data_IF_621663507328
#
_entry.id   IF_621663507328
#
_cell.length_a   1.000
_cell.length_b   1.000
_cell.length_c   1.000
_cell.angle_alpha   90.00
_cell.angle_beta   90.00
_cell.angle_gamma   90.00
#
_symmetry.space_group_name_H-M   'P 1'
#
loop_
_entity.id
_entity.type
_entity.pdbx_description
1 polymer ?
#
# COMPACT_ATOMS: atom_id res chain seq x y z
N UNK A 1 -8.85 19.12 14.18
CA UNK A 1 -7.69 18.56 15.01
C UNK A 1 -6.58 19.93 15.29
N UNK A 2 -6.26 19.38 16.50
CA UNK A 2 -4.54 19.79 16.37
C UNK A 2 -3.64 19.54 16.52
N UNK A 3 -2.00 20.08 16.72
CA UNK A 3 -0.92 19.30 16.06
C UNK A 3 -0.50 18.67 17.57
N UNK A 4 -0.99 18.49 18.63
CA UNK A 4 -0.70 18.04 19.91
C UNK A 4 -1.33 16.28 20.01
N UNK A 5 -3.04 16.60 19.62
CA UNK A 5 -3.40 15.44 19.57
C UNK A 5 -3.18 14.59 18.33
N UNK A 6 -2.39 15.45 17.16
CA UNK A 6 -1.81 14.23 16.56
C UNK A 6 -0.92 13.65 16.88
N UNK A 7 0.48 14.23 17.59
CA UNK A 7 1.60 14.15 18.19
C UNK A 7 1.22 12.62 19.46
N UNK A 8 0.07 12.80 19.88
CA UNK A 8 -0.32 12.04 20.42
C UNK A 8 -1.14 10.68 19.67
N UNK A 9 -1.55 10.84 19.23
CA UNK A 9 -2.07 9.50 18.02
C UNK A 9 -1.24 8.84 17.39
N UNK A 10 -0.03 9.16 17.23
CA UNK A 10 0.91 8.51 16.38
C UNK A 10 1.50 8.04 17.05
N UNK A 11 1.91 8.50 18.75
CA UNK A 11 2.89 7.88 19.69
C UNK A 11 1.85 6.79 19.89
N UNK A 12 0.87 6.41 20.39
CA UNK A 12 0.08 5.52 20.69
C UNK A 12 -0.15 4.73 19.58
N UNK A 13 -0.23 4.96 17.97
CA UNK A 13 -0.02 3.94 17.08
C UNK A 13 1.61 3.13 17.22
N UNK A 14 2.80 4.40 17.56
CA UNK A 14 4.11 3.56 17.82
C UNK A 14 4.11 2.96 18.98
N UNK A 15 3.69 2.63 20.12
CA UNK A 15 3.60 2.35 21.26
C UNK A 15 3.26 0.92 20.83
N UNK A 16 1.59 0.68 20.57
CA UNK A 16 0.80 -0.27 20.18
C UNK A 16 1.73 -1.17 19.08
N UNK A 17 1.99 -0.52 17.94
CA UNK A 17 3.17 -1.37 17.14
C UNK A 17 3.91 -0.87 16.47
N UNK A 18 5.26 -0.47 17.08
CA UNK A 18 6.51 0.36 16.79
C UNK A 18 7.22 -0.28 15.43
N UNK A 19 6.89 -1.36 14.49
CA UNK A 19 7.56 -1.95 13.43
C UNK A 19 5.95 -2.28 12.48
N UNK A 20 5.04 -1.22 12.16
CA UNK A 20 4.51 -1.25 11.06
C UNK A 20 4.60 -2.13 9.97
N UNK A 21 4.11 -2.87 9.37
CA UNK A 21 4.57 -3.37 8.12
C UNK A 21 3.42 -3.78 7.27
N UNK A 22 3.38 -4.10 5.66
CA UNK A 22 2.79 -4.35 5.01
C UNK A 22 1.88 -6.34 5.00
N UNK A 23 1.07 -6.45 4.73
CA UNK A 23 0.29 -8.12 5.00
C UNK A 23 0.91 -8.71 3.74
N UNK A 24 1.77 -8.07 2.76
CA UNK A 24 1.89 -8.47 1.14
C UNK A 24 3.21 -9.22 1.65
N UNK A 25 3.26 -10.80 1.16
CA UNK A 25 5.03 -11.26 0.95
C UNK A 25 5.67 -11.16 0.23
N UNK A 26 7.06 -10.61 0.54
CA UNK A 26 7.96 -10.03 -0.58
C UNK A 26 9.38 -10.33 -0.17
N UNK A 27 10.33 -10.25 -0.60
CA UNK A 27 12.03 -10.54 -0.56
C UNK A 27 12.54 -9.23 -1.01
N UNK A 28 12.11 -8.82 -2.45
CA UNK A 28 12.96 -7.88 -2.82
C UNK A 28 11.94 -6.53 -3.81
N UNK A 29 11.94 -5.42 -4.16
CA UNK A 29 11.57 -4.60 -4.47
C UNK A 29 10.71 -4.80 -5.55
N UNK A 30 10.98 -5.96 -6.74
CA UNK A 30 10.53 -6.20 -7.53
C UNK A 30 9.54 -7.07 -7.19
N UNK A 31 9.30 -8.23 -5.96
CA UNK A 31 8.93 -8.75 -5.73
C UNK A 31 7.61 -8.06 -4.99
N UNK A 32 7.78 -6.96 -4.36
CA UNK A 32 6.91 -6.11 -3.72
C UNK A 32 5.93 -5.46 -5.17
N UNK A 33 6.66 -5.07 -6.00
CA UNK A 33 5.91 -3.97 -6.95
C UNK A 33 4.77 -5.07 -8.16
N UNK A 34 5.26 -6.50 -8.20
CA UNK A 34 4.33 -8.00 -8.64
C UNK A 34 3.38 -7.25 -7.96
N UNK A 35 3.40 -7.70 -6.70
CA UNK A 35 2.27 -8.18 -5.23
C UNK A 35 1.18 -7.14 -4.92
N UNK A 36 1.99 -5.72 -5.66
CA UNK A 36 0.92 -4.08 -5.07
C UNK A 36 0.18 -4.08 -6.80
N UNK A 37 0.85 -4.77 -7.84
CA UNK A 37 0.16 -5.03 -9.08
C UNK A 37 -0.68 -6.04 -9.13
N UNK A 38 -0.36 -7.12 -8.20
CA UNK A 38 -1.58 -7.76 -8.16
C UNK A 38 -3.11 -7.93 -7.33
N UNK A 39 -2.75 -6.92 -6.46
CA UNK A 39 -3.28 -6.44 -5.20
C UNK A 39 -4.57 -5.87 -5.64
N UNK A 40 -4.69 -4.96 -6.92
CA UNK A 40 -5.53 -4.13 -6.91
C UNK A 40 -7.06 -4.59 -7.42
N UNK A 41 -7.57 -4.30 -6.28
CA UNK A 41 -8.87 -5.15 -6.20
C UNK A 41 -8.89 -6.38 -5.90
N UNK A 42 -8.10 -7.18 -5.10
CA UNK A 42 -8.05 -8.52 -4.71
C UNK A 42 -7.30 -8.37 -3.00
N UNK A 43 -7.51 -9.28 -2.33
CA UNK A 43 -7.19 -9.53 -1.19
C UNK A 43 -5.65 -9.72 -0.86
N UNK A 44 -4.73 -9.55 0.17
CA UNK A 44 -3.45 -9.28 0.49
C UNK A 44 -3.35 -11.09 0.74
N UNK A 45 -3.96 -11.64 0.98
CA UNK A 45 -4.33 -13.19 1.32
C UNK A 45 -4.12 -14.08 0.03
N UNK A 46 -5.16 -13.52 -1.31
CA UNK A 46 -5.55 -13.68 -2.00
C UNK A 46 -3.91 -13.56 -3.06
N UNK A 47 -3.41 -12.41 -3.12
CA UNK A 47 -1.87 -12.33 -3.34
C UNK A 47 -1.18 -13.13 -3.13
N UNK A 48 -0.73 -13.28 -1.77
CA UNK A 48 0.17 -14.07 -1.35
C UNK A 48 -0.24 -15.22 -1.19
N UNK A 49 -1.57 -16.09 -1.65
CA UNK A 49 -1.26 -17.56 -2.80
C UNK A 49 -0.87 -17.78 -3.49
N UNK A 50 -0.94 -16.50 -4.62
CA UNK A 50 -0.58 -16.56 -5.77
C UNK A 50 0.73 -16.95 -5.91
N UNK A 51 1.18 -15.71 -5.41
CA UNK A 51 3.05 -14.78 -5.35
C UNK A 51 3.73 -16.10 -4.83
N UNK A 52 3.20 -17.18 -3.45
CA UNK A 52 3.89 -17.95 -2.96
C UNK A 52 4.20 -19.47 -3.98
N UNK A 53 3.69 -19.42 -4.93
CA UNK A 53 3.77 -20.15 -6.16
C UNK A 53 4.99 -19.81 -7.33
N UNK A 54 4.69 -18.30 -7.41
CA UNK A 54 4.83 -17.56 -8.54
C UNK A 54 6.67 -17.29 -8.21
N UNK A 55 7.02 -17.10 -7.02
CA UNK A 55 8.29 -16.10 -7.09
C UNK A 55 9.08 -17.55 -7.08
N UNK A 56 9.24 -18.53 -6.02
CA UNK A 56 9.95 -19.62 -6.16
C UNK A 56 10.46 -19.99 -7.60
N UNK A 57 9.72 -19.76 -8.65
CA UNK A 57 9.61 -19.98 -9.89
C UNK A 57 10.21 -18.71 -10.69
N UNK A 58 9.76 -17.46 -10.78
CA UNK A 58 9.91 -16.39 -11.20
C UNK A 58 10.02 -15.11 -10.30
N UNK A 59 10.79 -14.75 -10.31
CA UNK A 59 11.45 -13.63 -9.06
C UNK A 59 12.08 -12.72 -9.59
N UNK A 60 12.24 -12.74 -10.97
CA UNK A 60 13.10 -11.22 -11.26
C UNK A 60 12.34 -10.74 -12.96
N UNK A 61 12.59 -9.77 -13.48
CA UNK A 61 11.92 -9.47 -14.69
C UNK A 61 12.22 -10.44 -15.82
N UNK A 62 12.96 -10.79 -16.10
CA UNK A 62 13.47 -11.63 -17.22
C UNK A 62 13.03 -13.12 -16.76
N UNK A 63 13.27 -13.65 -15.62
CA UNK A 63 12.40 -15.07 -14.88
C UNK A 63 10.91 -14.77 -15.27
N UNK A 64 10.35 -13.93 -14.98
CA UNK A 64 8.88 -13.61 -15.59
C UNK A 64 8.81 -13.49 -17.20
N UNK A 65 9.67 -12.94 -17.96
CA UNK A 65 9.22 -12.94 -19.52
C UNK A 65 9.54 -14.35 -19.95
N UNK A 66 10.85 -14.89 -19.23
CA UNK A 66 10.72 -16.99 -19.85
C UNK A 66 9.76 -17.60 -19.40
N UNK A 67 8.93 -17.46 -18.64
CA UNK A 67 7.95 -17.89 -18.09
C UNK A 67 7.13 -17.95 -18.98
N UNK A 68 6.90 -16.70 -19.75
CA UNK A 68 5.75 -15.85 -20.98
C UNK A 68 4.52 -15.64 -20.34
N UNK A 69 3.47 -15.38 -21.47
CA UNK A 69 2.15 -14.57 -20.35
C UNK A 69 1.58 -15.58 -20.02
N UNK A 70 1.03 -17.15 -20.90
CA UNK A 70 0.63 -17.82 -20.50
C UNK A 70 1.08 -18.43 -19.27
N UNK A 71 2.43 -18.78 -18.85
CA UNK A 71 3.11 -19.19 -17.33
C UNK A 71 2.33 -17.79 -15.91
N UNK A 72 2.65 -17.03 -16.84
CA UNK A 72 2.07 -15.92 -15.55
C UNK A 72 0.42 -15.84 -15.31
N UNK A 73 -0.47 -15.97 -16.45
CA UNK A 73 -1.81 -16.31 -16.05
C UNK A 73 -1.99 -17.58 -15.38
N UNK A 74 -0.98 -18.74 -15.69
CA UNK A 74 -1.47 -19.97 -14.61
C UNK A 74 -1.16 -19.46 -13.20
N UNK A 75 -0.24 -19.28 -12.55
CA UNK A 75 0.00 -18.78 -11.37
C UNK A 75 -1.16 -17.73 -10.57
N UNK A 76 -1.70 -16.68 -11.35
CA UNK A 76 -2.36 -15.43 -11.35
C UNK A 76 -3.91 -15.89 -11.33
N UNK A 77 -4.22 -16.97 -12.21
CA UNK A 77 -5.95 -17.36 -12.41
C UNK A 77 -6.50 -17.38 -11.35
N UNK A 78 -6.49 -16.94 -10.15
CA UNK A 78 -7.13 -16.85 -8.64
C UNK A 78 -7.50 -15.49 -8.25
N UNK A 79 -6.31 -14.23 -9.50
CA UNK A 79 -6.85 -13.25 -8.96
C UNK A 79 -7.75 -12.62 -9.71
N UNK A 80 -8.66 -11.69 -9.51
CA UNK A 80 -9.48 -10.98 -10.32
C UNK A 80 -8.48 -9.88 -11.08
N UNK A 81 -9.09 -10.18 -12.58
CA UNK A 81 -8.30 -9.30 -13.55
C UNK A 81 -6.91 -9.77 -13.79
N UNK A 82 -6.85 -10.79 -13.91
CA UNK A 82 -5.67 -11.45 -13.87
C UNK A 82 -5.26 -11.47 -15.58
N UNK A 83 -5.89 -11.39 -16.40
CA UNK A 83 -5.42 -11.70 -17.57
C UNK A 83 -4.76 -10.13 -17.91
N UNK A 84 -5.77 -9.05 -17.56
CA UNK A 84 -5.47 -7.91 -17.62
C UNK A 84 -3.66 -7.36 -16.96
N UNK A 85 -3.80 -8.20 -15.64
CA UNK A 85 -2.58 -7.81 -14.39
C UNK A 85 -1.37 -8.64 -15.17
N UNK A 86 -1.76 -9.66 -15.42
CA UNK A 86 -0.53 -10.40 -16.25
C UNK A 86 0.22 -9.72 -17.64
N UNK A 87 -0.48 -9.09 -18.43
CA UNK A 87 -0.34 -8.15 -19.11
C UNK A 87 1.03 -7.13 -18.90
N UNK A 88 -0.08 -6.61 -18.18
CA UNK A 88 0.63 -5.40 -17.24
C UNK A 88 2.46 -5.56 -16.49
N UNK A 89 2.42 -6.83 -15.88
CA UNK A 89 3.65 -7.47 -15.10
C UNK A 89 4.81 -7.83 -16.42
N UNK A 90 4.13 -8.49 -17.56
CA UNK A 90 4.71 -8.42 -18.87
C UNK A 90 5.60 -6.91 -19.52
N UNK A 91 4.35 -6.49 -19.49
CA UNK A 91 5.06 -5.03 -20.06
C UNK A 91 5.87 -4.49 -19.45
N UNK A 92 6.09 -4.30 -17.66
CA UNK A 92 6.71 -3.64 -16.63
C UNK A 92 8.25 -4.38 -16.61
N UNK A 93 8.09 -5.80 -17.03
CA UNK A 93 9.17 -6.45 -16.84
C UNK A 93 9.90 -6.18 -18.28
N UNK A 94 9.46 -6.04 -19.26
CA UNK A 94 10.51 -5.70 -20.44
C UNK A 94 10.57 -4.31 -19.97
N UNK A 95 9.93 -3.08 -19.56
CA UNK A 95 10.73 -1.60 -19.61
C UNK A 95 11.39 -1.42 -17.97
N UNK A 96 11.28 -2.86 -17.61
CA UNK A 96 12.61 -2.43 -16.23
C UNK A 96 13.51 -3.08 -16.78
N UNK A 97 13.64 -4.19 -17.63
CA UNK A 97 14.80 -3.95 -18.48
C UNK A 97 15.49 -3.44 -19.42
N UNK A 98 14.41 -2.97 -20.16
CA UNK A 98 15.30 -1.78 -21.28
C UNK A 98 15.63 -0.94 -20.73
N UNK A 99 15.10 -0.19 -19.50
CA UNK A 99 15.33 1.41 -19.39
C UNK A 99 15.83 1.42 -17.77
N UNK A 100 16.02 0.25 -17.13
CA UNK A 100 16.20 0.08 -15.59
C UNK A 100 17.33 -0.88 -15.20
N UNK A 101 17.91 -1.34 -16.24
CA UNK A 101 18.80 -2.62 -15.95
C UNK A 101 18.02 -4.06 -15.19
N UNK A 102 16.55 -4.13 -15.41
CA UNK A 102 16.07 -5.46 -14.54
C UNK A 102 16.02 -4.70 -13.04
N UNK A 103 16.18 -2.94 -12.60
CA UNK A 103 15.52 -2.52 -11.19
C UNK A 103 14.66 -2.12 -11.09
N UNK A 104 14.15 -2.27 -9.96
CA UNK A 104 12.53 -1.50 -9.75
C UNK A 104 13.35 0.14 -9.25
N UNK A 105 12.88 1.48 -9.92
CA UNK A 105 13.11 2.74 -9.92
C UNK A 105 13.02 2.88 -8.78
N UNK A 106 13.77 3.64 -7.68
CA UNK A 106 12.83 4.35 -6.85
C UNK A 106 12.44 5.68 -6.34
N UNK A 107 12.03 5.94 -7.98
CA UNK A 107 11.72 7.47 -8.11
C UNK A 107 10.04 7.14 -8.51
N UNK A 108 9.05 8.07 -8.41
CA UNK A 108 7.89 8.25 -8.36
C UNK A 108 7.31 8.16 -10.46
N UNK A 109 7.83 9.26 -10.69
CA UNK A 109 7.84 9.36 -11.95
C UNK A 109 7.97 8.00 -12.88
N UNK A 110 9.06 7.30 -12.50
CA UNK A 110 9.48 6.38 -12.93
C UNK A 110 8.53 5.02 -13.34
N UNK A 111 7.92 5.00 -11.81
CA UNK A 111 7.41 4.29 -11.43
C UNK A 111 5.57 4.31 -11.74
N UNK A 112 5.33 5.60 -11.42
CA UNK A 112 3.93 5.85 -12.35
C UNK A 112 3.69 5.40 -13.62
N UNK A 113 4.91 4.99 -14.56
CA UNK A 113 4.99 5.30 -16.03
C UNK A 113 5.08 3.85 -16.64
N UNK A 114 5.09 2.93 -15.19
CA UNK A 114 4.76 1.25 -15.70
C UNK A 114 3.41 0.82 -15.56
N UNK A 115 3.01 0.22 -16.70
CA UNK A 115 1.69 -0.42 -16.63
C UNK A 115 1.01 -0.85 -15.46
N UNK A 116 -0.19 0.05 -15.02
CA UNK A 116 -0.69 -0.92 -13.92
C UNK A 116 -0.44 0.02 -12.71
N UNK A 117 0.70 0.82 -12.73
CA UNK A 117 1.34 1.59 -11.76
C UNK A 117 0.66 2.76 -11.71
N UNK A 118 -0.39 2.95 -10.84
CA UNK A 118 -0.50 4.45 -10.46
C UNK A 118 -0.33 4.93 -9.24
N UNK A 119 -0.30 6.76 -8.86
CA UNK A 119 0.31 7.04 -7.60
C UNK A 119 -0.20 6.60 -6.43
N UNK A 120 -0.89 5.57 -5.96
CA UNK A 120 -0.96 4.90 -4.80
C UNK A 120 -0.25 3.57 -4.94
N UNK A 121 0.09 2.81 -6.39
CA UNK A 121 0.88 1.75 -6.16
C UNK A 121 2.42 2.42 -6.10
N UNK A 122 2.84 3.19 -6.88
CA UNK A 122 3.88 3.84 -6.76
C UNK A 122 4.36 4.31 -5.36
N UNK A 123 3.21 5.16 -4.35
CA UNK A 123 3.80 5.66 -3.51
C UNK A 123 3.92 4.50 -2.03
N UNK A 124 3.05 3.29 -2.11
CA UNK A 124 3.18 1.93 -1.45
C UNK A 124 4.76 1.26 -1.93
N UNK A 125 5.39 1.13 -3.07
CA UNK A 125 6.73 0.45 -3.13
C UNK A 125 7.90 1.68 -2.56
N UNK A 126 7.58 2.55 -2.97
CA UNK A 126 8.58 3.95 -2.56
C UNK A 126 8.95 3.65 -0.84
N UNK A 127 7.38 3.79 -0.35
CA UNK A 127 7.26 3.89 0.97
C UNK A 127 8.08 2.24 1.75
N UNK A 128 7.53 1.37 1.41
CA UNK A 128 7.75 0.07 1.86
C UNK A 128 8.71 -0.71 1.42
N UNK A 129 9.27 -0.28 0.19
CA UNK A 129 10.52 -1.24 -0.25
C UNK A 129 12.29 -0.25 -0.32
N UNK A 130 11.71 0.83 -0.84
CA UNK A 130 13.13 1.98 -0.59
C UNK A 130 13.21 3.28 0.58
N UNK A 131 11.93 2.75 1.94
CA UNK A 131 12.17 3.43 2.74
C UNK A 131 11.85 4.99 3.03
N UNK A 132 10.80 5.60 1.64
CA UNK A 132 10.77 6.89 1.14
C UNK A 132 9.54 7.68 2.49
N UNK A 133 9.58 8.17 2.96
CA UNK A 133 8.56 8.81 3.94
C UNK A 133 6.79 9.54 2.90
N UNK A 134 6.47 8.53 2.00
CA UNK A 134 5.01 8.75 1.43
C UNK A 134 4.19 8.08 1.90
N UNK A 135 2.78 8.92 1.03
CA UNK A 135 1.64 8.34 2.13
C UNK A 135 0.85 7.66 0.66
N UNK A 136 0.46 6.53 0.75
CA UNK A 136 -0.12 5.95 -0.33
C UNK A 136 -2.11 6.00 0.49
N UNK A 137 -2.62 6.97 -0.03
CA UNK A 137 -3.91 6.56 0.41
C UNK A 137 -4.77 5.78 -0.39
N UNK A 138 -5.52 5.16 0.37
CA UNK A 138 -6.83 4.01 -0.26
C UNK A 138 -8.12 4.76 0.17
N UNK A 139 -9.10 3.91 0.21
CA UNK A 139 -9.94 3.80 0.71
C UNK A 139 -10.00 3.73 2.15
N UNK A 140 -9.32 2.65 3.49
CA UNK A 140 -8.85 3.01 4.43
C UNK A 140 -8.88 4.13 5.05
N UNK A 141 -7.71 4.63 4.55
CA UNK A 141 -7.01 5.30 5.11
C UNK A 141 -7.72 6.88 5.06
N UNK A 142 -8.50 6.93 3.61
CA UNK A 142 -9.18 7.76 3.16
C UNK A 142 -10.14 8.51 4.55
N UNK A 143 -10.42 7.15 4.67
CA UNK A 143 -12.08 6.77 5.63
C UNK A 143 -11.59 7.02 7.23
N UNK A 144 -10.22 6.79 7.48
CA UNK A 144 -9.42 7.20 8.78
C UNK A 144 -9.30 8.65 9.01
N UNK A 145 -8.69 9.10 7.49
CA UNK A 145 -8.16 10.49 8.08
C UNK A 145 -9.59 11.70 7.87
N UNK A 146 -10.79 11.32 7.70
CA UNK A 146 -11.76 11.74 7.52
C UNK A 146 -12.86 11.75 8.57
N UNK A 147 -13.06 10.30 9.42
CA UNK A 147 -13.44 10.41 10.46
C UNK A 147 -12.90 10.50 11.31
N UNK A 148 -11.90 10.57 11.97
CA UNK A 148 -10.96 10.77 12.71
C UNK A 148 -10.40 12.26 12.94
N UNK A 149 -10.96 13.27 11.80
CA UNK A 149 -10.41 14.26 11.53
C UNK A 149 -9.05 14.84 11.20
N UNK A 150 -7.96 13.52 11.47
CA UNK A 150 -6.45 14.13 11.54
C UNK A 150 -6.04 14.37 10.55
N UNK A 151 -6.44 14.45 8.99
CA UNK A 151 -6.56 15.13 7.58
C UNK A 151 -7.65 15.19 7.02
N UNK A 152 -8.35 15.82 7.10
CA UNK A 152 -10.10 15.72 6.22
C UNK A 152 -9.89 16.50 5.07
N UNK A 153 -10.40 15.49 4.25
CA UNK A 153 -10.77 16.04 2.32
C UNK A 153 -10.85 15.45 1.39
N UNK A 154 -11.66 15.89 0.21
CA UNK A 154 -12.65 15.41 -0.19
C UNK A 154 -12.78 14.30 -0.98
N UNK A 155 -11.40 14.47 -1.39
CA UNK A 155 -10.32 13.30 -2.42
C UNK A 155 -9.60 12.57 -1.58
N UNK A 156 -8.72 11.76 -2.38
CA UNK A 156 -7.44 11.00 -2.19
C UNK A 156 -6.14 11.47 -2.28
N UNK A 157 -5.92 12.62 -3.00
CA UNK A 157 -4.99 13.60 -3.28
C UNK A 157 -4.91 14.57 -2.16
N UNK A 158 -5.92 15.50 -1.82
CA UNK A 158 -6.42 16.65 -0.76
C UNK A 158 -5.57 15.81 0.57
N UNK A 159 -6.57 14.43 0.96
CA UNK A 159 -6.22 13.82 1.86
C UNK A 159 -4.13 13.46 1.77
N UNK A 160 -3.59 12.90 1.09
CA UNK A 160 -2.43 12.64 0.95
C UNK A 160 -1.31 13.96 0.97
N UNK A 161 -1.54 15.17 0.75
CA UNK A 161 -1.33 16.16 0.94
C UNK A 161 -1.02 16.83 2.04
N UNK A 162 -2.31 16.40 3.21
CA UNK A 162 -2.59 17.30 4.50
C UNK A 162 -2.02 15.91 5.26
N UNK A 163 -1.78 15.07 4.68
CA UNK A 163 -1.44 13.79 5.97
C UNK A 163 0.30 14.22 5.96
N UNK A 164 0.72 14.27 4.66
CA UNK A 164 2.23 14.44 4.52
C UNK A 164 2.51 15.82 5.21
N UNK A 165 1.57 16.80 5.34
CA UNK A 165 2.44 18.44 5.65
C UNK A 165 1.99 18.16 7.19
N UNK A 166 0.54 17.27 8.08
CA UNK A 166 0.49 17.20 9.16
C UNK A 166 0.98 16.45 9.91
N UNK A 167 1.38 15.24 9.72
CA UNK A 167 1.83 14.44 10.43
C UNK A 167 3.41 14.43 10.89
N UNK A 168 3.60 14.72 12.21
CA UNK A 168 5.11 14.51 12.68
C UNK A 168 6.11 14.17 11.97
N UNK A 169 7.25 14.56 11.36
CA UNK A 169 8.19 14.07 10.04
C UNK A 169 8.57 12.63 10.74
N UNK A 170 8.93 12.51 12.07
CA UNK A 170 9.44 11.48 12.76
C UNK A 170 8.49 9.85 12.84
N UNK A 171 6.99 10.43 12.25
CA UNK A 171 6.36 9.08 12.51
C UNK A 171 5.72 9.18 10.54
N UNK A 172 6.33 9.82 9.88
CA UNK A 172 5.85 9.73 8.43
C UNK A 172 6.01 8.38 7.73
N UNK A 173 7.23 7.90 8.04
CA UNK A 173 7.67 6.41 7.29
C UNK A 173 6.75 5.18 8.04
N UNK A 174 6.26 5.17 9.08
CA UNK A 174 5.23 4.28 9.20
C UNK A 174 3.70 4.30 9.15
N UNK A 175 3.53 5.79 9.47
CA UNK A 175 1.55 6.40 9.40
C UNK A 175 1.41 5.64 8.53
N UNK A 176 1.86 5.27 7.03
CA UNK A 176 1.10 4.48 6.22
C UNK A 176 0.37 2.96 6.52
N UNK A 177 1.57 2.82 7.29
CA UNK A 177 0.86 1.35 7.65
C UNK A 177 -0.21 1.45 8.90
N UNK A 178 0.17 2.08 9.98
CA UNK A 178 -0.47 2.39 11.11
C UNK A 178 -1.93 2.80 10.52
N UNK A 179 -1.75 3.59 9.58
CA UNK A 179 -3.44 4.35 9.16
C UNK A 179 -4.31 3.22 8.59
N UNK A 180 -3.57 2.48 7.36
CA UNK A 180 -4.01 1.61 6.96
C UNK A 180 -4.30 -0.12 7.31
N UNK A 181 -3.96 -0.27 8.33
CA UNK A 181 -3.95 -1.33 9.52
C UNK A 181 -5.12 -1.25 10.31
N UNK A 182 -5.08 0.24 11.04
CA UNK A 182 -6.19 0.89 11.59
C UNK A 182 -8.03 1.05 11.26
N UNK A 183 -7.77 1.15 9.37
CA UNK A 183 -9.15 1.38 8.94
C UNK A 183 -9.36 -0.12 8.73
N UNK A 184 -8.79 -1.33 8.26
CA UNK A 184 -9.10 -2.54 7.99
C UNK A 184 -9.24 -3.39 9.31
N UNK A 185 -8.58 -3.11 10.41
CA UNK A 185 -9.23 -3.78 11.49
C UNK A 185 -10.08 -3.19 12.52
N UNK A 186 -9.83 -1.72 12.71
CA UNK A 186 -10.40 -1.26 13.69
C UNK A 186 -11.17 -0.47 12.94
N UNK A 187 -11.01 0.68 12.90
CA UNK A 187 -12.19 1.67 12.24
C UNK A 187 -12.82 1.45 10.26
N UNK A 188 -13.43 -0.03 10.51
CA UNK A 188 -14.17 -0.68 9.48
C UNK A 188 -14.97 0.35 8.95
N UNK A 189 -15.76 -0.03 7.57
CA UNK A 189 -16.37 0.78 7.01
C UNK A 189 -17.96 0.92 7.56
N UNK A 190 -18.43 -0.62 8.04
CA UNK A 190 -19.33 -0.85 8.58
C UNK A 190 -18.84 -1.67 9.92
N UNK A 191 -19.98 -1.00 10.91
CA UNK A 191 -19.27 -1.26 12.48
C UNK A 191 -17.91 -1.08 13.04
N UNK A 192 -17.35 0.22 12.85
CA UNK A 192 -16.12 0.00 13.79
C UNK A 192 -16.21 0.21 15.35
N UNK A 193 -15.15 -0.22 15.16
CA UNK A 193 -14.61 -1.07 17.34
C UNK A 193 -14.21 0.12 17.89
N UNK A 194 -15.37 1.48 17.75
CA UNK A 194 -14.93 2.56 18.60
C UNK A 194 -14.51 1.92 20.18
N UNK A 195 -15.65 1.08 20.95
CA UNK A 195 -14.79 0.77 22.08
C UNK A 195 -13.58 0.38 22.24
N UNK A 196 -12.74 -0.44 21.44
CA UNK A 196 -11.47 -0.96 21.59
C UNK A 196 -10.54 -0.12 20.59
N UNK A 197 -10.89 1.28 20.04
CA UNK A 197 -10.25 1.59 19.70
C UNK A 197 -9.43 3.08 20.51
N UNK A 198 -8.10 2.62 20.52
CA UNK A 198 -6.84 2.95 21.22
C UNK A 198 -6.75 4.71 20.76
N UNK A 199 -7.38 5.24 19.63
CA UNK A 199 -7.34 6.85 19.74
C UNK A 199 -8.69 7.27 20.00
N UNK A 200 -9.88 6.58 20.90
CA UNK A 200 -11.53 6.81 20.89
C UNK A 200 -11.62 8.41 21.51
N UNK A 201 -10.52 8.50 22.60
CA UNK A 201 -10.74 9.60 23.65
C UNK A 201 -10.64 10.94 22.29
N UNK A 202 -9.48 10.43 21.43
CA UNK A 202 -8.69 11.80 20.96
C UNK A 202 -9.25 11.88 19.17
N UNK A 203 -10.27 11.11 19.16
CA UNK A 203 -10.90 10.47 17.28
C UNK A 203 -12.49 12.01 17.88
N UNK A 204 -12.16 12.69 16.70
CA UNK A 204 -13.43 13.75 16.49
C UNK A 204 -14.61 13.22 15.59
N UNK A 205 -15.01 11.72 15.42
CA UNK A 205 -15.73 11.03 14.62
C UNK A 205 -17.41 11.17 15.78
N UNK A 206 -18.25 11.64 14.94
CA UNK A 206 -19.45 11.84 15.82
C UNK A 206 -20.16 11.15 16.28
N UNK A 207 -20.05 9.85 15.14
CA UNK A 207 -21.18 9.00 15.60
C UNK A 207 -19.85 7.57 15.99
N UNK A 208 -19.54 7.44 17.01
CA UNK A 208 -18.70 6.41 17.70
C UNK A 208 -19.71 5.56 18.11
N UNK A 209 -19.96 4.49 18.01
CA UNK A 209 -20.45 3.37 18.56
C UNK A 209 -19.97 2.35 19.69
#
# INVERSE_FOLDING_TARGET
MNKQIRQEIFERFRAANPHPTTELNFSSPFELLIAVLLSAQATDVGVNKATAKLFPVANTPQAILDLGLDGVMEYTKTIGLYKTKSKHIMQTCRILLEKYNGEVPADREALESLPGVGRKTANVVLNTAFGQPVMAVDTHIFRVANRTKIAPGKDVREVEDKLMRFIPKEFLMDAHHWLILHGRYTCKALKPQCSKCLINDLCEYPAKM
#
